data_IF_394127308242
#
_entry.id   IF_394127308242
#
_cell.length_a   1.000
_cell.length_b   1.000
_cell.length_c   1.000
_cell.angle_alpha   90.00
_cell.angle_beta   90.00
_cell.angle_gamma   90.00
#
_symmetry.space_group_name_H-M   'P 1'
#
loop_
_entity.id
_entity.type
_entity.pdbx_description
1 polymer ?
#
# COMPACT_ATOMS: atom_id res chain seq x y z
N UNK A 1 3.98 10.28 -5.69
CA UNK A 1 4.21 8.93 -5.65
C UNK A 1 3.02 8.34 -5.35
N UNK A 2 2.52 6.88 -5.24
CA UNK A 2 1.45 6.33 -5.05
C UNK A 2 1.89 4.57 -4.49
N UNK A 3 0.78 4.52 -3.17
CA UNK A 3 1.79 3.08 -2.57
C UNK A 3 0.27 2.00 -2.48
N UNK A 4 0.17 0.82 -2.40
CA UNK A 4 -0.82 0.21 -1.78
C UNK A 4 -0.90 0.34 -0.66
N UNK A 5 -0.29 1.00 0.52
CA UNK A 5 -1.04 1.25 1.74
C UNK A 5 -2.32 2.63 1.10
N UNK A 6 -1.63 3.22 0.55
CA UNK A 6 -2.99 4.56 0.00
C UNK A 6 -3.87 4.06 -0.78
N UNK A 7 -3.81 2.80 -1.70
CA UNK A 7 -4.07 2.63 -2.32
C UNK A 7 -5.96 1.91 -1.69
N UNK A 8 -5.42 1.23 -0.42
CA UNK A 8 -6.73 0.09 0.61
C UNK A 8 -6.71 1.22 1.53
N UNK A 9 -6.40 2.48 2.10
CA UNK A 9 -7.19 3.08 3.21
C UNK A 9 -7.10 4.35 2.74
N UNK A 10 -6.65 4.97 1.83
CA UNK A 10 -7.24 6.95 0.96
C UNK A 10 -7.43 6.42 -0.21
N UNK A 11 -8.43 5.74 -0.91
CA UNK A 11 -8.19 5.45 -2.37
C UNK A 11 -8.26 6.45 -3.46
N UNK A 12 -9.34 7.70 -2.85
CA UNK A 12 -9.58 8.88 -3.60
C UNK A 12 -8.26 9.41 -3.48
N UNK A 13 -7.34 9.82 -2.66
CA UNK A 13 -6.19 10.36 -2.96
C UNK A 13 -5.09 9.44 -3.91
N UNK A 14 -5.29 7.81 -3.78
CA UNK A 14 -4.46 7.61 -4.73
C UNK A 14 -4.77 7.58 -5.98
N UNK A 15 -6.28 7.54 -6.38
CA UNK A 15 -6.44 8.03 -7.64
C UNK A 15 -6.27 9.15 -8.23
N UNK A 16 -6.84 10.55 -7.55
CA UNK A 16 -6.13 11.49 -7.72
C UNK A 16 -4.56 12.38 -7.94
N UNK A 17 -3.41 11.39 -7.33
CA UNK A 17 -2.39 10.99 -7.31
C UNK A 17 -2.07 10.46 -8.72
N UNK A 18 -2.68 9.58 -9.15
CA UNK A 18 -2.12 8.95 -10.38
C UNK A 18 -2.98 9.98 -11.60
N UNK A 19 -3.75 10.28 -11.27
CA UNK A 19 -4.68 11.02 -12.38
C UNK A 19 -4.09 12.80 -12.91
N UNK A 20 -3.22 13.06 -11.45
CA UNK A 20 -2.49 14.08 -11.66
C UNK A 20 -1.19 13.95 -12.50
N UNK A 21 -0.84 12.64 -12.15
CA UNK A 21 0.48 12.40 -12.86
C UNK A 21 0.25 11.62 -14.44
N UNK A 22 -0.68 11.56 -14.62
CA UNK A 22 -1.34 11.13 -16.11
C UNK A 22 -1.69 12.00 -17.03
N UNK A 23 -1.81 13.46 -16.61
CA UNK A 23 -2.75 14.52 -16.72
C UNK A 23 -4.26 14.30 -17.21
N UNK A 24 -4.89 13.34 -16.67
CA UNK A 24 -6.37 12.95 -16.71
C UNK A 24 -7.23 13.50 -16.26
N UNK A 25 -8.05 14.05 -16.91
CA UNK A 25 -9.19 14.75 -15.95
C UNK A 25 -10.69 13.84 -16.21
N UNK A 26 -11.07 13.14 -14.93
CA UNK A 26 -12.39 12.59 -14.90
C UNK A 26 -13.77 12.87 -14.36
N UNK A 27 -14.45 12.97 -14.89
CA UNK A 27 -15.77 13.36 -13.88
C UNK A 27 -16.04 12.85 -12.79
N UNK A 28 -16.74 13.46 -12.11
CA UNK A 28 -17.03 12.62 -10.57
C UNK A 28 -17.88 11.31 -10.70
N UNK A 29 -18.87 10.94 -11.51
CA UNK A 29 -19.44 10.07 -12.18
C UNK A 29 -18.20 8.63 -12.58
N UNK A 30 -17.30 9.05 -13.60
CA UNK A 30 -16.72 8.34 -13.38
C UNK A 30 -15.55 7.62 -12.73
N UNK A 31 -15.15 8.91 -11.58
CA UNK A 31 -14.16 8.69 -10.29
C UNK A 31 -14.98 7.48 -9.22
N UNK A 32 -16.09 8.15 -9.13
CA UNK A 32 -17.13 6.87 -8.76
C UNK A 32 -16.91 5.41 -8.89
N UNK A 33 -17.46 5.62 -10.28
CA UNK A 33 -17.12 3.84 -11.06
C UNK A 33 -15.76 3.41 -10.34
N UNK A 34 -14.75 4.15 -11.13
CA UNK A 34 -13.71 3.10 -10.36
C UNK A 34 -13.67 3.07 -8.95
N UNK A 35 -13.63 3.96 -8.20
CA UNK A 35 -13.31 3.51 -6.66
C UNK A 35 -14.26 2.64 -6.33
N UNK A 36 -16.08 2.91 -7.08
CA UNK A 36 -16.98 1.08 -6.19
C UNK A 36 -16.57 -0.02 -7.30
N UNK A 37 -15.44 0.19 -8.30
CA UNK A 37 -15.71 -1.06 -8.98
C UNK A 37 -14.69 -1.94 -8.54
N UNK A 38 -13.83 -1.36 -7.47
CA UNK A 38 -12.60 -2.29 -6.72
C UNK A 38 -13.32 -3.01 -5.48
N UNK A 39 -12.84 -4.70 -5.60
CA UNK A 39 -13.30 -5.35 -4.98
C UNK A 39 -12.46 -5.47 -4.35
N UNK A 40 -11.89 -4.94 -2.80
CA UNK A 40 -11.03 -5.73 -1.25
C UNK A 40 -12.12 -6.66 -0.23
N UNK A 41 -13.08 -6.66 -0.29
CA UNK A 41 -14.18 -7.69 0.17
C UNK A 41 -13.52 -8.74 0.73
N UNK A 42 -12.89 -9.11 1.79
CA UNK A 42 -12.57 -10.07 1.87
C UNK A 42 -13.49 -10.49 3.25
N UNK A 43 -14.35 -11.63 3.54
CA UNK A 43 -14.82 -12.12 4.59
C UNK A 43 -14.53 -12.73 5.35
N UNK A 44 -13.12 -13.70 4.92
CA UNK A 44 -12.67 -14.75 5.64
C UNK A 44 -11.13 -14.98 5.54
N UNK A 45 -9.90 -14.53 6.08
CA UNK A 45 -9.22 -14.94 5.53
C UNK A 45 -8.75 -16.36 4.85
N UNK A 46 -8.69 -17.03 3.49
CA UNK A 46 -8.81 -18.52 2.47
C UNK A 46 -7.12 -18.34 2.48
N UNK A 47 -6.54 -19.36 3.18
CA UNK A 47 -4.86 -19.50 2.25
C UNK A 47 -4.78 -19.66 1.17
N UNK A 48 -5.81 -20.21 0.34
CA UNK A 48 -5.69 -20.93 -1.02
C UNK A 48 -6.32 -19.79 -2.21
N UNK A 49 -7.22 -18.17 -1.67
CA UNK A 49 -7.40 -17.82 -2.77
C UNK A 49 -6.44 -16.99 -3.08
N UNK A 50 -6.56 -15.81 -4.20
CA UNK A 50 -6.17 -15.01 -4.75
C UNK A 50 -5.76 -14.01 -4.05
N UNK A 51 -7.14 -13.31 -3.32
CA UNK A 51 -7.18 -11.95 -2.61
C UNK A 51 -7.83 -13.19 -1.05
N UNK A 52 -6.24 -12.77 -0.25
CA UNK A 52 -6.36 -13.01 1.30
C UNK A 52 -6.98 -12.65 2.59
N UNK A 53 -6.02 -11.46 2.83
CA UNK A 53 -5.93 -10.32 3.42
C UNK A 53 -5.76 -9.01 2.69
N UNK A 54 -6.49 -7.92 2.86
CA UNK A 54 -5.71 -6.88 1.88
C UNK A 54 -5.32 -5.51 3.36
N UNK A 55 -5.92 -5.44 3.98
CA UNK A 55 -5.34 -4.63 5.19
C UNK A 55 -3.90 -4.63 5.35
N UNK A 56 -3.30 -3.55 5.17
CA UNK A 56 -2.07 -3.02 5.58
C UNK A 56 -1.75 -4.17 7.08
N UNK A 57 -0.37 -3.93 7.48
CA UNK A 57 0.46 -4.38 8.89
C UNK A 57 -0.05 -6.14 9.20
N UNK A 58 -0.63 -6.66 8.36
CA UNK A 58 -0.65 -8.34 8.71
C UNK A 58 0.59 -9.16 8.81
N UNK A 59 1.73 -8.51 8.29
CA UNK A 59 3.19 -8.97 8.91
C UNK A 59 3.27 -8.80 10.51
N UNK A 60 2.49 -8.32 11.17
CA UNK A 60 2.72 -8.22 13.18
C UNK A 60 2.06 -8.99 13.38
N UNK A 61 1.04 -9.68 13.11
CA UNK A 61 0.02 -10.75 13.43
C UNK A 61 0.74 -12.12 13.23
N UNK A 62 1.45 -12.32 12.32
CA UNK A 62 2.04 -13.48 11.28
C UNK A 62 3.60 -13.31 11.94
N UNK A 63 4.48 -12.12 12.30
CA UNK A 63 6.23 -12.57 12.56
C UNK A 63 5.79 -12.14 13.98
N UNK A 64 6.91 -12.77 14.67
CA UNK A 64 7.42 -12.51 16.08
C UNK A 64 8.05 -11.40 16.52
N UNK A 65 8.63 -10.15 17.24
CA UNK A 65 8.75 -9.34 17.35
C UNK A 65 10.26 -9.64 17.01
N UNK A 66 10.93 -10.88 17.47
CA UNK A 66 11.89 -10.96 17.17
C UNK A 66 12.76 -10.39 15.58
N UNK A 67 12.07 -11.53 14.98
CA UNK A 67 12.11 -11.75 13.06
C UNK A 67 11.37 -10.59 12.86
N UNK A 68 10.85 -9.35 12.86
CA UNK A 68 10.62 -8.47 12.90
C UNK A 68 11.93 -7.41 13.06
N UNK A 69 12.27 -7.45 13.98
CA UNK A 69 13.16 -6.83 14.65
C UNK A 69 14.37 -6.98 14.13
N UNK A 70 14.77 -8.23 13.53
CA UNK A 70 15.78 -8.90 12.47
C UNK A 70 15.75 -8.23 11.48
N UNK A 71 14.58 -8.11 10.75
CA UNK A 71 14.17 -7.90 9.43
C UNK A 71 14.24 -6.19 9.18
N UNK A 72 14.37 -4.95 10.34
CA UNK A 72 14.53 -4.42 10.12
C UNK A 72 16.12 -3.85 10.21
N UNK A 73 16.43 -4.61 11.32
CA UNK A 73 18.29 -4.25 11.48
C UNK A 73 18.57 -5.08 10.08
N UNK A 74 18.19 -6.22 9.12
CA UNK A 74 18.93 -6.35 8.40
C UNK A 74 18.98 -5.63 6.83
N UNK A 75 17.52 -4.78 6.78
CA UNK A 75 17.15 -3.85 5.50
C UNK A 75 17.23 -2.12 5.90
N UNK A 76 17.98 -2.06 7.08
CA UNK A 76 17.96 -0.80 7.62
C UNK A 76 18.27 0.27 6.25
N UNK A 77 19.14 -0.15 5.59
CA UNK A 77 19.49 0.92 4.59
C UNK A 77 18.88 1.32 3.06
N UNK A 78 18.12 -0.09 2.96
CA UNK A 78 17.13 -0.02 2.09
C UNK A 78 15.62 0.44 2.20
N UNK A 79 15.37 0.43 3.37
CA UNK A 79 14.34 1.21 4.40
C UNK A 79 14.46 2.39 4.33
N UNK A 80 15.82 3.02 4.79
CA UNK A 80 15.62 4.35 4.69
C UNK A 80 15.97 4.82 3.23
N UNK A 81 16.62 4.34 2.61
CA UNK A 81 16.40 4.79 1.06
C UNK A 81 15.12 5.22 0.81
N UNK A 82 13.97 4.18 0.72
CA UNK A 82 12.55 4.14 0.66
C UNK A 82 11.85 5.26 1.33
N UNK A 83 12.57 5.78 2.42
CA UNK A 83 11.68 6.37 3.16
C UNK A 83 12.16 7.42 2.99
N UNK A 84 12.99 8.29 2.13
CA UNK A 84 13.79 9.29 1.82
C UNK A 84 14.33 9.82 3.39
N UNK A 85 14.92 8.84 3.74
CA UNK A 85 15.78 8.87 5.63
C UNK A 85 17.05 9.18 5.27
N UNK A 86 17.54 8.23 4.19
CA UNK A 86 19.02 8.04 3.45
C UNK A 86 19.53 9.77 3.67
N UNK A 87 20.83 9.22 4.24
CA UNK A 87 21.78 10.13 4.01
C UNK A 87 21.73 10.99 3.06
N UNK A 88 22.28 11.79 2.71
CA UNK A 88 22.65 11.85 1.50
C UNK A 88 24.52 11.63 1.65
N UNK A 89 25.36 11.17 1.30
CA UNK A 89 26.18 10.81 0.69
C UNK A 89 27.03 12.02 0.59
N UNK A 90 27.85 12.90 1.50
CA UNK A 90 28.73 14.03 1.74
C UNK A 90 29.71 13.39 0.08
#
# INVERSE_FOLDING_TARGET
>A
MTTYEQLVTTPDAWLDALLGYLGVDLSARQRRRLISARDFAVKRENPSAHVRQVQPGDHARKLRPETIAWLDAKFAEVLDWYAGRAATAA
#
